data_IF_636235581192
#
_entry.id   IF_636235581192
#
_cell.length_a   1.000
_cell.length_b   1.000
_cell.length_c   1.000
_cell.angle_alpha   90.00
_cell.angle_beta   90.00
_cell.angle_gamma   90.00
#
_symmetry.space_group_name_H-M   'P 1'
#
loop_
_entity.id
_entity.type
_entity.pdbx_description
1 polymer ?
#
# COMPACT_ATOMS: atom_id res chain seq x y z
N UNK A 1 -8.88 49.34 42.34
CA UNK A 1 -8.28 48.90 41.39
C UNK A 1 -6.47 49.54 40.74
N UNK A 2 -6.10 50.28 41.86
CA UNK A 2 -4.96 50.27 41.90
C UNK A 2 -4.13 49.30 42.40
N UNK A 3 -4.61 48.38 43.22
CA UNK A 3 -4.17 47.41 44.03
C UNK A 3 -3.58 45.90 43.13
N UNK A 4 -4.54 46.02 42.31
CA UNK A 4 -4.62 44.70 41.54
C UNK A 4 -3.57 44.89 40.27
N UNK A 5 -3.18 46.20 39.71
CA UNK A 5 -2.44 46.52 39.00
C UNK A 5 -1.09 46.11 39.12
N UNK A 6 -0.65 46.92 40.62
CA UNK A 6 0.37 46.69 41.20
C UNK A 6 0.97 45.04 41.40
N UNK A 7 0.02 44.23 41.84
CA UNK A 7 -0.13 42.85 41.61
C UNK A 7 0.92 42.68 40.62
N UNK A 8 0.38 42.78 39.70
CA UNK A 8 0.14 41.87 38.33
C UNK A 8 1.55 42.75 37.40
N UNK A 9 2.34 43.78 37.86
CA UNK A 9 3.64 43.90 37.22
C UNK A 9 4.14 43.32 37.12
N UNK A 10 4.90 43.04 38.29
CA UNK A 10 6.01 42.32 38.35
C UNK A 10 6.03 40.65 38.34
N UNK A 11 4.84 40.41 37.48
CA UNK A 11 4.54 38.91 36.55
C UNK A 11 4.80 39.16 35.38
N UNK A 12 4.40 40.15 34.45
CA UNK A 12 4.66 40.76 33.50
C UNK A 12 5.76 40.93 33.27
N UNK A 13 6.97 41.99 34.07
CA UNK A 13 8.08 41.77 34.44
C UNK A 13 8.55 40.54 33.91
N UNK A 14 8.48 39.50 34.80
CA UNK A 14 9.04 38.13 34.90
C UNK A 14 8.85 37.48 33.90
N UNK A 15 7.36 37.65 32.75
CA UNK A 15 7.16 37.04 31.36
C UNK A 15 8.29 37.99 30.38
N UNK A 16 8.05 38.82 30.35
CA UNK A 16 9.29 39.66 29.37
C UNK A 16 10.47 39.45 29.26
N UNK A 17 10.95 39.36 30.60
CA UNK A 17 11.99 38.33 30.39
C UNK A 17 12.87 37.41 30.17
N UNK A 18 11.73 36.56 31.01
CA UNK A 18 11.60 34.95 30.30
C UNK A 18 11.54 35.25 28.44
N UNK A 19 10.82 36.02 28.11
CA UNK A 19 10.54 36.22 26.75
C UNK A 19 12.17 36.22 25.98
N UNK A 20 12.77 37.42 26.62
CA UNK A 20 13.88 37.74 26.07
C UNK A 20 15.18 37.43 25.98
N UNK A 21 15.17 35.69 26.91
CA UNK A 21 15.68 34.75 27.38
C UNK A 21 15.66 33.87 26.80
N UNK A 22 14.68 33.68 25.61
CA UNK A 22 14.22 32.44 24.78
C UNK A 22 14.75 32.78 23.63
N UNK A 23 14.13 34.08 23.48
CA UNK A 23 14.74 35.01 22.50
C UNK A 23 16.40 35.16 21.91
N UNK A 24 16.82 35.54 22.93
CA UNK A 24 17.97 34.74 23.25
C UNK A 24 18.92 33.73 22.76
N UNK A 25 17.97 32.50 23.36
CA UNK A 25 18.74 31.31 22.87
C UNK A 25 18.33 30.78 21.57
N UNK A 26 17.23 31.23 20.68
CA UNK A 26 16.94 31.02 19.53
C UNK A 26 17.83 31.85 18.54
N UNK A 27 18.45 32.56 19.08
CA UNK A 27 19.02 33.91 18.18
C UNK A 27 20.69 33.54 18.35
N UNK A 28 20.96 32.15 19.26
CA UNK A 28 22.09 32.24 19.86
C UNK A 28 22.71 31.07 18.92
N UNK A 29 21.33 30.04 18.45
CA UNK A 29 21.49 28.74 17.27
C UNK A 29 22.17 28.93 15.80
N UNK A 30 23.76 29.70 16.21
CA UNK A 30 24.05 29.55 14.81
C UNK A 30 24.35 27.71 14.19
N UNK A 31 24.10 27.41 12.62
CA UNK A 31 23.61 26.16 12.22
C UNK A 31 25.32 26.11 12.08
N UNK A 32 25.60 24.76 12.31
CA UNK A 32 27.18 23.86 12.19
C UNK A 32 27.73 24.74 10.84
N UNK A 33 27.99 25.08 10.26
CA UNK A 33 28.66 25.45 9.29
C UNK A 33 29.00 24.20 8.52
N UNK A 34 28.76 23.90 7.26
CA UNK A 34 28.68 22.43 6.81
C UNK A 34 30.30 22.62 5.80
N UNK A 35 31.28 21.78 6.36
CA UNK A 35 32.48 21.87 5.30
C UNK A 35 32.11 21.47 3.99
N UNK A 36 32.92 22.19 3.04
CA UNK A 36 32.94 21.91 1.75
C UNK A 36 33.19 20.55 1.28
N UNK A 37 32.08 20.08 0.92
CA UNK A 37 31.56 18.12 0.46
C UNK A 37 32.52 18.92 -1.06
N UNK A 38 33.18 17.06 -0.76
CA UNK A 38 34.39 17.41 -1.74
C UNK A 38 33.91 17.13 -3.71
N UNK A 39 34.75 17.91 -4.36
CA UNK A 39 33.95 17.73 -5.45
C UNK A 39 33.61 16.13 -6.12
N UNK A 40 31.91 15.93 -6.71
CA UNK A 40 32.05 14.81 -7.28
C UNK A 40 32.47 15.53 -8.89
N UNK A 41 32.89 13.69 -9.29
CA UNK A 41 34.17 13.63 -10.33
C UNK A 41 32.68 14.16 -11.89
N UNK A 42 33.47 14.72 -12.32
CA UNK A 42 32.75 15.26 -13.84
C UNK A 42 32.07 13.87 -14.52
N UNK A 43 30.83 14.16 -15.24
CA UNK A 43 30.77 13.44 -16.61
C UNK A 43 31.49 13.21 -17.58
N UNK A 44 31.90 12.62 -17.77
CA UNK A 44 33.48 12.36 -19.28
C UNK A 44 32.07 12.14 -20.24
N UNK A 45 32.64 13.04 -21.24
CA UNK A 45 31.81 13.19 -22.50
C UNK A 45 32.20 12.24 -23.50
N UNK A 46 30.68 11.41 -23.86
CA UNK A 46 31.34 10.48 -25.10
C UNK A 46 32.36 9.13 -25.65
N UNK A 47 31.14 8.26 -25.73
CA UNK A 47 31.19 7.47 -27.03
C UNK A 47 30.05 7.14 -27.61
N UNK A 48 30.53 7.01 -28.96
CA UNK A 48 29.54 7.34 -30.00
C UNK A 48 28.70 6.37 -30.41
N UNK A 49 28.14 6.15 -30.63
CA UNK A 49 26.80 5.71 -31.00
C UNK A 49 26.64 4.18 -31.79
N UNK A 50 26.52 2.99 -31.12
CA UNK A 50 25.85 2.00 -31.80
C UNK A 50 24.84 2.02 -32.33
N UNK A 51 24.78 1.50 -33.85
CA UNK A 51 23.96 1.83 -34.68
C UNK A 51 22.42 1.02 -34.62
N UNK A 52 21.51 1.28 -34.38
CA UNK A 52 19.76 1.15 -34.69
C UNK A 52 20.01 0.41 -36.12
N UNK A 53 19.65 -1.11 -36.04
CA UNK A 53 19.37 -2.20 -37.26
C UNK A 53 18.33 -2.80 -36.58
N UNK A 54 18.78 -3.58 -35.81
CA UNK A 54 17.37 -4.29 -35.38
C UNK A 54 15.94 -4.19 -35.15
N UNK A 55 15.56 -2.64 -34.91
CA UNK A 55 14.18 -1.92 -34.44
C UNK A 55 13.81 -1.54 -36.16
N UNK A 56 14.70 -1.26 -36.74
CA UNK A 56 14.20 -0.44 -38.26
C UNK A 56 14.06 -1.74 -39.07
N UNK A 57 15.09 -2.75 -38.74
CA UNK A 57 14.08 -4.35 -39.74
C UNK A 57 12.78 -4.70 -39.32
N UNK A 58 12.75 -4.87 -37.89
CA UNK A 58 11.56 -5.39 -37.38
C UNK A 58 10.23 -4.33 -37.92
N UNK A 59 10.58 -2.65 -38.15
CA UNK A 59 9.42 -2.26 -38.42
C UNK A 59 9.28 -2.04 -40.19
N UNK A 60 10.28 -2.35 -41.21
CA UNK A 60 10.08 -2.15 -42.05
C UNK A 60 9.67 -3.85 -42.62
N UNK A 61 9.42 -4.62 -41.70
CA UNK A 61 9.45 -6.16 -41.90
C UNK A 61 7.79 -6.40 -41.86
N UNK A 62 7.42 -5.48 -40.48
CA UNK A 62 5.92 -5.30 -40.36
C UNK A 62 5.08 -3.88 -41.25
N UNK A 63 5.74 -3.18 -41.88
CA UNK A 63 5.10 -2.13 -43.17
C UNK A 63 5.36 -3.45 -44.48
N UNK A 64 5.80 -3.89 -44.78
CA UNK A 64 5.35 -4.60 -46.08
C UNK A 64 4.65 -5.67 -46.31
N UNK A 65 4.00 -6.02 -44.57
CA UNK A 65 3.13 -7.33 -44.41
C UNK A 65 1.34 -6.32 -44.82
N UNK A 66 0.86 -6.94 -46.09
CA UNK A 66 -0.34 -6.58 -46.85
C UNK A 66 -1.45 -7.34 -46.00
N UNK A 67 -2.09 -6.22 -45.13
CA UNK A 67 -2.88 -6.97 -44.82
C UNK A 67 -4.41 -6.32 -45.45
N UNK A 68 -4.46 -5.91 -46.96
CA UNK A 68 -5.93 -5.05 -47.24
C UNK A 68 -6.57 -6.48 -47.30
N UNK A 69 -6.49 -7.68 -47.58
CA UNK A 69 -7.34 -8.74 -47.64
C UNK A 69 -8.01 -9.41 -46.32
N UNK A 70 -7.59 -9.05 -45.08
CA UNK A 70 -8.01 -9.27 -43.44
C UNK A 70 -6.73 -9.58 -42.48
N UNK A 71 -6.93 -9.17 -41.33
CA UNK A 71 -6.08 -9.30 -40.09
C UNK A 71 -4.86 -10.22 -39.68
N UNK A 72 -5.11 -10.96 -40.98
CA UNK A 72 -3.92 -12.65 -40.55
C UNK A 72 -3.74 -12.60 -42.34
N UNK A 73 -3.79 -12.03 -43.50
CA UNK A 73 -3.08 -11.80 -44.69
C UNK A 73 -1.38 -11.62 -44.42
N UNK A 74 -0.88 -12.02 -44.90
CA UNK A 74 0.86 -12.30 -44.99
C UNK A 74 1.68 -12.21 -43.85
N UNK A 75 0.68 -13.17 -42.87
CA UNK A 75 1.31 -13.79 -41.55
C UNK A 75 1.76 -15.09 -41.78
N UNK A 76 3.11 -15.55 -41.80
CA UNK A 76 3.20 -17.19 -41.83
C UNK A 76 2.43 -18.09 -40.87
N UNK A 77 2.32 -19.10 -41.55
CA UNK A 77 1.52 -20.11 -40.90
C UNK A 77 2.08 -21.05 -40.04
N UNK A 78 2.11 -21.10 -38.24
CA UNK A 78 2.95 -21.88 -37.51
C UNK A 78 2.24 -23.13 -37.60
N UNK A 79 2.95 -24.17 -38.36
CA UNK A 79 1.94 -25.72 -38.44
C UNK A 79 2.62 -26.11 -36.77
N UNK A 80 1.64 -27.35 -36.33
CA UNK A 80 1.91 -28.06 -35.23
C UNK A 80 3.14 -28.76 -34.78
N UNK A 81 4.04 -28.68 -35.92
CA UNK A 81 5.71 -29.48 -35.07
C UNK A 81 6.70 -28.47 -34.64
N UNK A 82 6.24 -26.69 -35.24
CA UNK A 82 6.82 -26.20 -34.11
C UNK A 82 6.58 -25.12 -33.30
N UNK A 83 5.47 -26.11 -32.23
CA UNK A 83 5.05 -26.28 -30.84
C UNK A 83 6.91 -26.88 -30.00
N UNK A 84 7.46 -26.47 -29.87
CA UNK A 84 8.13 -27.18 -28.82
C UNK A 84 7.88 -27.67 -27.34
N UNK A 85 7.74 -28.71 -27.17
CA UNK A 85 7.78 -29.38 -26.11
C UNK A 85 6.83 -30.90 -26.03
N UNK A 86 7.16 -32.05 -26.63
CA UNK A 86 7.48 -33.51 -26.14
C UNK A 86 8.25 -34.37 -26.78
N UNK A 87 9.57 -35.03 -26.05
CA UNK A 87 10.46 -35.79 -27.08
C UNK A 87 9.71 -37.28 -26.85
N UNK A 88 9.83 -37.64 -27.65
CA UNK A 88 9.44 -39.09 -28.10
C UNK A 88 10.57 -40.26 -27.54
N UNK A 89 9.98 -41.14 -26.84
CA UNK A 89 10.65 -42.56 -26.21
C UNK A 89 9.64 -43.73 -26.54
N UNK A 90 10.43 -44.69 -27.29
CA UNK A 90 9.49 -45.80 -27.33
C UNK A 90 9.10 -47.09 -26.37
N UNK A 91 7.67 -47.18 -26.49
CA UNK A 91 6.84 -48.22 -25.76
C UNK A 91 6.54 -49.56 -26.78
N UNK A 92 7.14 -50.66 -26.05
CA UNK A 92 6.31 -51.76 -27.02
C UNK A 92 5.25 -52.16 -27.01
N UNK A 93 5.11 -52.83 -28.06
CA UNK A 93 3.58 -53.89 -27.88
C UNK A 93 2.88 -54.68 -27.25
N UNK A 94 1.72 -54.00 -27.75
CA UNK A 94 0.44 -55.04 -27.72
C UNK A 94 -0.34 -55.34 -26.47
N UNK A 95 -1.64 -55.18 -26.50
CA UNK A 95 -2.64 -56.51 -26.97
C UNK A 95 -4.45 -55.70 -27.06
N UNK A 96 -4.84 -56.21 -28.34
CA UNK A 96 -6.35 -56.29 -28.98
C UNK A 96 -7.44 -55.35 -28.15
N UNK A 97 -8.29 -54.99 -29.48
CA UNK A 97 -9.69 -54.49 -29.52
C UNK A 97 -10.03 -54.48 -28.55
N UNK A 98 -11.39 -53.40 -28.89
CA UNK A 98 -12.62 -53.54 -29.72
C UNK A 98 -13.45 -51.83 -29.18
N UNK A 99 -14.37 -51.84 -30.09
CA UNK A 99 -15.15 -50.61 -30.59
C UNK A 99 -15.84 -49.74 -29.78
N UNK A 100 -15.71 -48.83 -29.56
CA UNK A 100 -16.75 -47.49 -29.87
C UNK A 100 -16.72 -46.56 -28.96
N UNK A 101 -17.59 -45.04 -29.42
CA UNK A 101 -18.45 -43.85 -29.18
C UNK A 101 -17.06 -42.81 -29.22
N UNK A 102 -17.33 -41.64 -29.68
CA UNK A 102 -16.34 -40.51 -29.60
C UNK A 102 -16.38 -39.78 -28.17
N UNK A 103 -14.62 -39.47 -27.59
CA UNK A 103 -14.83 -38.77 -26.20
C UNK A 103 -14.73 -37.30 -27.06
N UNK A 104 -15.80 -36.93 -25.54
CA UNK A 104 -16.13 -35.24 -25.70
C UNK A 104 -14.68 -34.53 -25.70
N UNK A 105 -14.50 -33.25 -26.19
CA UNK A 105 -13.87 -32.54 -26.53
C UNK A 105 -13.18 -31.70 -24.74
N UNK A 106 -12.26 -31.51 -24.39
CA UNK A 106 -12.17 -30.98 -22.95
C UNK A 106 -13.07 -29.27 -23.14
N UNK A 107 -13.77 -29.48 -22.20
CA UNK A 107 -14.34 -28.29 -21.62
C UNK A 107 -13.71 -27.36 -21.05
N UNK A 108 -13.35 -25.97 -21.55
CA UNK A 108 -12.21 -24.61 -20.94
C UNK A 108 -13.43 -24.39 -20.03
N UNK A 109 -12.83 -24.31 -18.73
CA UNK A 109 -13.45 -24.44 -17.51
C UNK A 109 -13.27 -25.14 -16.32
N UNK A 110 -12.24 -25.53 -16.45
CA UNK A 110 -11.74 -26.37 -14.96
C UNK A 110 -11.18 -24.72 -13.75
N UNK A 111 -12.28 -24.33 -12.78
CA UNK A 111 -12.27 -24.00 -12.19
C UNK A 111 -10.48 -24.17 -11.44
N UNK A 112 -9.65 -23.69 -11.03
CA UNK A 112 -9.10 -24.31 -10.21
C UNK A 112 -9.12 -24.94 -8.97
N UNK A 113 -9.31 -26.17 -8.39
CA UNK A 113 -9.47 -26.15 -7.07
C UNK A 113 -8.59 -25.29 -6.21
N UNK A 114 -9.69 -25.28 -5.29
CA UNK A 114 -9.37 -24.34 -4.14
C UNK A 114 -7.86 -24.39 -3.76
N UNK A 115 -6.96 -23.95 -3.61
CA UNK A 115 -5.47 -24.26 -2.80
C UNK A 115 -6.26 -24.22 -0.99
N UNK A 116 -6.43 -25.47 -0.95
CA UNK A 116 -6.05 -25.35 0.70
C UNK A 116 -5.32 -24.25 1.27
N UNK A 117 -5.94 -23.73 2.19
CA UNK A 117 -4.95 -22.44 2.70
C UNK A 117 -4.38 -23.32 4.00
N UNK A 118 -2.46 -22.85 3.84
CA UNK A 118 -2.00 -23.09 5.36
C UNK A 118 -2.68 -22.69 6.17
N UNK A 119 -2.52 -23.73 7.35
CA UNK A 119 -3.33 -23.57 8.74
C UNK A 119 -3.08 -21.89 9.18
N UNK A 120 -4.34 -21.46 10.23
CA UNK A 120 -3.40 -19.64 10.56
C UNK A 120 -2.66 -19.94 11.58
N UNK A 121 -1.62 -19.13 11.34
CA UNK A 121 -0.05 -18.90 12.60
C UNK A 121 -0.21 -18.05 13.11
N UNK A 122 0.51 -17.85 14.26
CA UNK A 122 1.37 -16.44 15.09
C UNK A 122 1.73 -16.90 15.71
N UNK A 123 3.35 -16.36 15.31
CA UNK A 123 4.30 -16.24 15.75
C UNK A 123 4.97 -15.82 15.71
N UNK A 124 5.97 -15.45 17.22
CA UNK A 124 6.84 -14.39 17.44
C UNK A 124 7.90 -14.84 16.73
N UNK A 125 8.90 -14.28 16.50
CA UNK A 125 10.10 -13.94 15.65
C UNK A 125 11.26 -12.80 15.83
N UNK A 126 11.68 -12.98 16.72
CA UNK A 126 12.88 -11.93 17.40
C UNK A 126 11.95 -10.47 17.74
N UNK A 127 11.56 -9.09 17.60
CA UNK A 127 10.76 -8.12 17.70
C UNK A 127 9.05 -8.24 16.76
N UNK A 128 9.32 -9.26 16.10
CA UNK A 128 8.24 -9.19 14.74
C UNK A 128 7.64 -10.43 15.45
N UNK A 129 6.09 -9.98 15.78
CA UNK A 129 4.82 -11.18 15.38
C UNK A 129 4.28 -11.33 13.70
N UNK A 130 4.02 -12.39 13.76
CA UNK A 130 3.87 -13.17 12.03
C UNK A 130 2.39 -13.77 12.46
N UNK A 131 1.45 -12.86 12.16
CA UNK A 131 -0.14 -13.67 12.04
C UNK A 131 -0.66 -13.65 10.98
N UNK A 132 -0.01 -15.20 10.23
CA UNK A 132 -0.93 -15.51 9.13
C UNK A 132 -2.05 -16.49 8.83
N UNK A 133 -2.56 -16.35 7.51
CA UNK A 133 -3.21 -17.70 7.09
C UNK A 133 -4.69 -17.66 7.87
N UNK A 134 -5.30 -16.87 8.64
CA UNK A 134 -6.61 -16.95 9.54
C UNK A 134 -7.63 -16.64 8.64
N UNK A 135 -8.62 -17.52 8.64
CA UNK A 135 -9.67 -17.42 8.29
C UNK A 135 -11.03 -17.07 9.10
N UNK A 136 -12.85 -16.70 8.83
CA UNK A 136 -13.28 -17.09 9.36
C UNK A 136 -13.76 -18.10 10.38
N UNK A 137 -13.38 -19.35 9.91
CA UNK A 137 -13.09 -20.73 10.68
C UNK A 137 -12.83 -20.93 12.17
N UNK A 138 -11.74 -19.75 12.24
CA UNK A 138 -10.60 -19.39 13.28
C UNK A 138 -11.52 -18.54 14.40
N UNK A 139 -12.15 -17.43 13.99
CA UNK A 139 -12.68 -16.73 14.61
C UNK A 139 -12.25 -15.66 14.55
N UNK A 140 -12.06 -14.93 16.29
CA UNK A 140 -11.87 -13.80 16.47
C UNK A 140 -9.61 -14.08 17.01
N UNK A 141 -9.07 -13.55 16.58
CA UNK A 141 -7.89 -13.99 16.34
C UNK A 141 -6.71 -12.87 17.88
N UNK A 142 -6.59 -12.91 19.04
CA UNK A 142 -6.06 -12.07 19.94
C UNK A 142 -4.83 -12.20 19.80
N UNK A 143 -3.95 -10.99 19.56
CA UNK A 143 -2.41 -11.07 19.73
C UNK A 143 -1.75 -10.65 20.91
N UNK A 144 -2.23 -11.51 22.06
CA UNK A 144 -1.52 -10.65 23.44
C UNK A 144 -0.13 -10.78 23.59
N UNK A 145 0.41 -9.91 24.48
CA UNK A 145 1.65 -9.82 24.86
C UNK A 145 2.46 -9.08 24.11
N UNK A 146 2.24 -8.48 23.16
CA UNK A 146 2.93 -7.43 22.15
C UNK A 146 3.08 -5.98 22.93
N UNK A 147 4.79 -6.52 23.12
CA UNK A 147 5.19 -5.02 23.35
C UNK A 147 5.40 -3.97 22.68
N UNK A 148 5.57 -2.75 23.25
CA UNK A 148 5.45 -1.38 22.61
C UNK A 148 6.47 -1.36 21.61
N UNK A 149 7.62 -1.93 21.73
CA UNK A 149 9.11 -2.00 20.35
C UNK A 149 8.66 -3.15 19.57
N UNK A 150 7.88 -3.50 19.70
CA UNK A 150 7.72 -5.39 18.63
C UNK A 150 6.35 -4.49 17.11
N UNK A 151 6.75 -5.17 16.33
CA UNK A 151 5.88 -4.78 15.01
C UNK A 151 4.93 -6.32 14.55
N UNK A 152 3.90 -5.84 14.34
CA UNK A 152 2.86 -6.75 14.20
C UNK A 152 2.71 -6.86 12.83
N UNK A 153 3.32 -7.84 11.88
CA UNK A 153 2.84 -8.25 10.70
C UNK A 153 1.63 -9.30 10.62
N UNK A 154 0.85 -8.71 9.71
CA UNK A 154 -0.47 -9.87 9.25
C UNK A 154 -0.70 -10.23 8.02
N UNK A 155 -0.28 -10.88 7.37
CA UNK A 155 -0.72 -11.42 5.99
C UNK A 155 -1.75 -12.89 5.88
N UNK A 156 -2.01 -12.70 4.74
CA UNK A 156 -2.87 -13.77 4.04
C UNK A 156 -4.05 -14.03 5.03
N UNK A 157 -4.37 -13.11 5.73
CA UNK A 157 -6.14 -13.68 6.30
C UNK A 157 -7.15 -13.31 5.53
N UNK A 158 -8.15 -14.01 5.55
CA UNK A 158 -9.40 -13.96 4.63
C UNK A 158 -10.63 -14.18 5.39
N UNK A 159 -11.77 -12.93 5.46
CA UNK A 159 -12.71 -12.60 6.62
C UNK A 159 -12.35 -13.55 8.03
N UNK A 160 -11.43 -12.94 8.09
CA UNK A 160 -10.96 -12.75 9.62
C UNK A 160 -10.88 -11.27 10.44
N UNK A 161 -11.17 -11.61 11.93
CA UNK A 161 -10.82 -10.77 13.25
C UNK A 161 -9.77 -10.52 13.78
N UNK A 162 -8.93 -9.86 13.84
CA UNK A 162 -7.61 -9.67 14.67
C UNK A 162 -7.89 -8.46 15.24
N UNK A 163 -7.13 -8.42 16.75
CA UNK A 163 -7.33 -7.94 18.06
C UNK A 163 -6.03 -7.65 18.79
N UNK A 164 -5.29 -6.79 18.39
CA UNK A 164 -4.21 -6.38 18.78
C UNK A 164 -4.47 -5.73 20.24
N UNK A 165 -4.77 -5.80 21.79
CA UNK A 165 -5.16 -5.64 22.72
C UNK A 165 -3.77 -4.37 23.14
N UNK A 166 -2.64 -4.38 23.05
CA UNK A 166 -0.93 -3.87 23.28
C UNK A 166 -1.05 -2.53 22.32
N UNK A 167 -0.34 -1.59 23.00
CA UNK A 167 0.07 -0.88 21.67
C UNK A 167 1.42 -1.29 21.46
N UNK A 168 1.63 -1.38 20.16
CA UNK A 168 2.92 -1.89 19.33
C UNK A 168 3.95 -1.00 18.84
N UNK A 169 5.24 -0.96 17.59
CA UNK A 169 5.67 -0.34 17.60
C UNK A 169 4.81 0.45 16.06
N UNK A 170 4.72 -0.39 15.49
CA UNK A 170 3.64 -0.71 14.23
C UNK A 170 3.44 -2.02 13.86
N UNK A 171 2.22 -1.91 12.69
CA UNK A 171 1.61 -2.80 12.59
C UNK A 171 1.55 -2.99 10.58
N UNK A 172 2.12 -3.66 10.23
CA UNK A 172 1.60 -3.70 8.35
C UNK A 172 0.90 -5.18 8.13
N UNK A 173 -0.25 -4.65 7.27
CA UNK A 173 -1.18 -6.08 7.13
C UNK A 173 -0.79 -6.36 5.49
N UNK A 174 -0.66 -6.73 4.66
CA UNK A 174 -0.30 -7.46 3.88
C UNK A 174 -1.44 -8.42 2.78
N UNK A 175 -1.62 -8.98 1.67
CA UNK A 175 -2.67 -9.70 0.81
C UNK A 175 -3.82 -10.17 1.45
N UNK A 176 -4.27 -9.61 3.08
CA UNK A 176 -5.20 -9.65 3.39
C UNK A 176 -7.33 -9.43 3.05
N UNK A 177 -7.64 -10.23 2.97
CA UNK A 177 -9.33 -9.67 2.39
C UNK A 177 -10.54 -9.91 3.31
N UNK A 178 -11.46 -8.84 3.09
CA UNK A 178 -12.32 -8.79 4.65
C UNK A 178 -12.00 -8.75 5.59
N UNK A 179 -10.73 -8.14 6.14
CA UNK A 179 -10.14 -8.05 7.13
C UNK A 179 -11.01 -7.27 8.53
N UNK A 180 -10.89 -8.02 9.77
CA UNK A 180 -11.58 -6.93 10.65
C UNK A 180 -10.34 -6.81 12.21
N UNK A 181 -9.37 -5.68 11.44
CA UNK A 181 -8.28 -5.26 12.08
C UNK A 181 -8.90 -3.95 13.68
N UNK A 182 -8.50 -4.19 15.01
CA UNK A 182 -8.73 -3.90 15.88
C UNK A 182 -7.09 -3.24 16.97
N UNK A 183 -6.84 -2.31 16.90
CA UNK A 183 -5.65 -2.36 17.92
C UNK A 183 -5.86 -1.12 18.77
N UNK A 184 -4.77 -1.18 19.86
CA UNK A 184 -4.78 -0.25 21.43
C UNK A 184 -4.22 1.44 20.17
N UNK A 185 -3.47 1.18 19.92
CA UNK A 185 -2.30 2.10 18.68
C UNK A 185 -1.20 1.70 18.48
N UNK A 186 -0.32 2.50 17.72
CA UNK A 186 1.03 2.34 16.98
C UNK A 186 1.82 3.17 17.25
N UNK A 187 3.14 3.36 18.05
CA UNK A 187 4.16 4.46 18.38
C UNK A 187 4.48 5.01 16.79
N UNK A 188 4.60 4.29 15.22
CA UNK A 188 4.83 4.77 14.34
C UNK A 188 3.93 4.81 13.53
N UNK A 189 3.17 3.52 12.76
CA UNK A 189 2.29 3.35 11.33
C UNK A 189 1.62 2.09 11.72
N UNK A 190 0.36 2.35 10.87
CA UNK A 190 -0.08 0.85 10.15
C UNK A 190 -0.03 1.20 8.60
N UNK A 191 0.42 0.04 8.07
CA UNK A 191 0.46 -0.13 6.67
C UNK A 191 -0.55 -1.07 6.28
N UNK A 192 -1.42 -0.49 5.49
CA UNK A 192 -2.20 -1.44 4.62
C UNK A 192 -1.32 -1.88 3.21
N UNK A 193 -1.34 -2.78 2.74
CA UNK A 193 -0.53 -3.19 1.51
C UNK A 193 -1.41 -4.32 0.70
N UNK A 194 -1.91 -4.32 -0.68
CA UNK A 194 -2.63 -5.38 -1.05
C UNK A 194 -3.60 -5.82 -0.62
N UNK A 195 -4.28 -5.16 0.08
CA UNK A 195 -5.36 -6.02 0.73
C UNK A 195 -6.81 -5.46 0.09
N UNK A 196 -7.99 -6.00 0.56
CA UNK A 196 -9.47 -5.70 0.28
C UNK A 196 -10.26 -5.90 0.60
N UNK A 197 -11.42 -4.95 1.20
CA UNK A 197 -12.50 -4.32 2.13
C UNK A 197 -12.06 -5.09 3.29
N UNK A 198 -11.06 -4.26 4.00
CA UNK A 198 -10.69 -4.11 5.12
C UNK A 198 -11.32 -3.39 6.33
N UNK A 199 -11.64 -3.16 7.33
CA UNK A 199 -11.73 -2.10 8.66
C UNK A 199 -10.95 -2.45 9.44
N UNK A 200 -10.23 -1.32 9.70
CA UNK A 200 -9.11 -0.52 10.51
C UNK A 200 -10.00 0.28 11.92
N UNK A 201 -9.88 -0.73 12.99
CA UNK A 201 -9.57 0.51 14.03
C UNK A 201 -8.49 0.68 15.30
N UNK A 202 -8.63 2.13 15.29
CA UNK A 202 -7.60 2.72 16.29
C UNK A 202 -8.10 2.78 17.79
N UNK A 203 -8.04 2.34 18.88
CA UNK A 203 -9.04 2.64 19.84
C UNK A 203 -8.04 3.89 20.23
N UNK A 204 -6.94 3.88 20.12
CA UNK A 204 -6.28 5.33 20.62
C UNK A 204 -5.92 5.86 19.35
N UNK A 205 -4.49 6.42 19.36
CA UNK A 205 -3.73 6.96 18.50
C UNK A 205 -2.46 6.44 17.72
N UNK A 206 -2.77 6.42 16.67
CA UNK A 206 -1.49 6.35 15.67
C UNK A 206 -1.27 7.49 14.60
N UNK A 207 -0.11 7.93 14.81
CA UNK A 207 0.85 8.95 13.86
C UNK A 207 0.09 8.59 12.35
N UNK A 208 0.41 8.04 11.65
CA UNK A 208 0.74 7.60 9.91
C UNK A 208 -0.29 6.37 10.03
N UNK A 209 -1.34 6.24 8.83
CA UNK A 209 -1.24 4.98 8.42
C UNK A 209 -1.12 5.22 6.94
N UNK A 210 -0.58 4.23 6.22
CA UNK A 210 -0.40 4.12 4.93
C UNK A 210 -1.44 3.31 4.30
N UNK A 211 -1.77 3.41 2.99
CA UNK A 211 -3.01 2.34 2.49
C UNK A 211 -2.00 2.42 0.45
N UNK A 212 -1.54 0.96 0.73
CA UNK A 212 -0.67 0.95 -0.54
C UNK A 212 -1.83 0.06 -1.28
N UNK A 213 -2.13 -0.01 -2.33
CA UNK A 213 -2.55 -0.81 -3.52
C UNK A 213 -4.10 -1.54 -2.74
N UNK A 214 -4.75 -1.01 -2.32
CA UNK A 214 -6.18 -1.38 -1.40
C UNK A 214 -7.03 -0.98 -1.49
N UNK A 215 -8.41 -2.18 -1.67
CA UNK A 215 -9.56 -1.98 -2.65
C UNK A 215 -10.61 -2.15 -1.22
N UNK A 216 -11.08 -0.88 -1.11
CA UNK A 216 -12.13 -1.41 -0.18
C UNK A 216 -11.99 -0.75 1.05
N UNK A 217 -11.43 0.29 2.14
CA UNK A 217 -11.20 0.11 3.03
C UNK A 217 -11.79 1.30 4.28
N UNK A 218 -12.37 1.28 5.29
CA UNK A 218 -12.64 2.36 6.36
C UNK A 218 -11.38 2.05 7.31
N UNK A 219 -11.17 3.09 7.80
CA UNK A 219 -10.45 3.68 8.85
C UNK A 219 -11.42 4.28 9.72
N UNK A 220 -11.07 3.68 11.06
CA UNK A 220 -12.12 4.14 12.46
C UNK A 220 -10.97 4.44 13.27
N UNK A 221 -10.60 5.86 13.45
CA UNK A 221 -10.22 6.87 14.44
C UNK A 221 -10.95 6.93 15.91
N UNK A 222 -10.08 7.12 16.97
CA UNK A 222 -10.39 7.59 18.02
C UNK A 222 -10.83 9.11 18.23
N UNK A 223 -11.23 9.65 18.90
CA UNK A 223 -10.96 11.08 19.02
C UNK A 223 -9.88 11.66 18.66
N UNK A 224 -8.40 11.15 19.49
CA UNK A 224 -7.22 11.36 19.43
C UNK A 224 -6.68 11.10 18.64
N UNK A 225 -7.24 10.41 17.46
CA UNK A 225 -6.76 9.63 16.04
C UNK A 225 -6.80 10.64 15.17
N UNK A 226 -7.70 12.09 15.26
CA UNK A 226 -8.21 12.88 14.34
C UNK A 226 -7.06 13.72 13.94
N UNK A 227 -5.63 13.77 14.46
CA UNK A 227 -4.46 14.09 13.98
C UNK A 227 -3.78 13.39 12.96
N UNK A 228 -4.07 11.82 12.76
CA UNK A 228 -3.44 10.75 12.33
C UNK A 228 -3.17 11.23 10.63
N UNK A 229 -2.20 11.24 10.30
CA UNK A 229 -2.13 11.11 9.06
C UNK A 229 -2.31 10.12 8.20
N UNK A 230 -3.28 10.27 6.69
CA UNK A 230 -3.44 9.09 6.10
C UNK A 230 -2.53 9.35 4.82
N UNK A 231 -1.76 8.60 4.62
CA UNK A 231 -0.97 8.27 3.08
C UNK A 231 -1.71 7.40 2.14
N UNK A 232 -2.52 7.45 1.10
CA UNK A 232 -2.45 6.86 -0.05
C UNK A 232 -2.03 6.88 -1.09
N UNK A 233 -2.13 5.65 -1.98
CA UNK A 233 -1.27 5.40 -3.07
C UNK A 233 -1.76 4.22 -3.65
N UNK A 234 -2.48 4.13 -5.38
CA UNK A 234 -2.58 3.31 -5.74
C UNK A 234 -4.00 2.33 -4.99
N UNK A 235 -4.89 3.13 -4.86
CA UNK A 235 -6.11 2.62 -3.81
C UNK A 235 -7.16 3.37 -3.72
N UNK A 236 -8.45 2.61 -3.76
CA UNK A 236 -9.71 2.44 -3.90
C UNK A 236 -10.73 2.80 -3.04
N UNK A 237 -11.81 3.31 -3.10
CA UNK A 237 -13.01 3.08 -2.12
C UNK A 237 -12.52 3.19 -0.32
N UNK A 238 -11.92 4.25 0.19
CA UNK A 238 -11.22 4.48 1.38
C UNK A 238 -11.83 5.80 2.12
N UNK A 239 -12.36 5.11 3.42
CA UNK A 239 -13.10 6.21 4.19
C UNK A 239 -12.58 6.34 5.33
N UNK A 240 -12.17 7.30 5.90
CA UNK A 240 -11.88 7.88 6.91
C UNK A 240 -13.46 8.14 8.11
N UNK A 241 -13.24 7.48 8.97
CA UNK A 241 -14.64 7.27 10.10
C UNK A 241 -13.84 7.88 11.81
N UNK A 242 -14.83 8.70 11.96
CA UNK A 242 -14.11 9.28 13.97
C UNK A 242 -15.85 10.12 14.08
N UNK A 243 -15.52 9.78 16.12
CA UNK A 243 -16.51 10.42 16.60
C UNK A 243 -17.12 12.18 16.39
N UNK A 244 -18.06 12.33 16.26
CA UNK A 244 -18.55 13.87 15.66
C UNK A 244 -17.77 14.95 16.68
N UNK A 245 -17.34 15.85 16.57
CA UNK A 245 -17.05 16.65 17.15
C UNK A 245 -17.74 17.40 18.22
N UNK A 246 -18.80 17.48 17.90
CA UNK A 246 -20.19 17.89 18.58
C UNK A 246 -21.18 17.39 19.25
N UNK A 247 -20.51 15.81 19.06
CA UNK A 247 -22.10 14.67 19.90
C UNK A 247 -20.70 13.67 20.02
N UNK A 248 -20.12 13.48 20.69
CA UNK A 248 -19.02 12.51 21.32
C UNK A 248 -20.66 11.29 21.56
N UNK A 249 -21.57 11.04 21.65
CA UNK A 249 -21.99 9.94 22.09
C UNK A 249 -23.10 9.38 20.66
N UNK A 250 -23.15 10.41 20.10
CA UNK A 250 -23.64 10.51 18.28
C UNK A 250 -22.66 9.50 17.65
N UNK A 251 -23.78 9.53 15.99
CA UNK A 251 -23.20 8.72 15.14
C UNK A 251 -21.72 8.77 14.70
N UNK A 252 -20.63 8.13 14.53
CA UNK A 252 -19.49 7.95 13.75
C UNK A 252 -19.82 9.50 12.49
N UNK A 253 -19.00 10.33 12.38
CA UNK A 253 -19.19 10.91 10.72
C UNK A 253 -17.96 9.78 10.00
N UNK A 254 -18.45 9.66 8.62
CA UNK A 254 -17.39 8.90 7.68
C UNK A 254 -17.55 10.58 6.44
N UNK A 255 -16.06 10.40 6.29
CA UNK A 255 -15.43 11.23 5.41
C UNK A 255 -15.53 10.50 4.42
N UNK A 256 -15.07 10.10 2.79
CA UNK A 256 -14.42 9.70 1.86
C UNK A 256 -13.19 10.32 1.62
N UNK A 257 -12.05 9.96 1.33
CA UNK A 257 -10.64 10.02 1.04
C UNK A 257 -10.18 10.30 -0.57
N UNK A 258 -10.14 11.29 -0.78
CA UNK A 258 -10.08 11.74 -2.25
C UNK A 258 -8.78 10.34 -3.03
N UNK A 259 -9.28 10.02 -4.11
CA UNK A 259 -8.55 8.77 -5.40
C UNK A 259 -8.31 9.50 -6.37
N UNK A 260 -8.79 10.57 -6.96
CA UNK A 260 -8.72 11.61 -8.23
C UNK A 260 -8.27 12.86 -8.04
N UNK A 261 -7.35 13.06 -8.88
CA UNK A 261 -6.44 14.21 -8.72
C UNK A 261 -5.95 14.73 -10.01
N UNK A 262 -6.38 16.08 -10.08
CA UNK A 262 -6.30 16.75 -11.39
C UNK A 262 -4.91 17.39 -11.78
N UNK A 263 -3.46 16.87 -12.70
CA UNK A 263 -2.53 17.74 -12.70
C UNK A 263 -2.73 17.71 -14.28
N UNK A 264 -2.09 19.50 -13.88
CA UNK A 264 -2.11 20.63 -14.61
C UNK A 264 -0.53 21.33 -14.62
N UNK A 265 -0.05 21.55 -15.57
CA UNK A 265 1.42 21.91 -16.44
C UNK A 265 1.06 23.77 -16.20
N UNK A 266 2.02 24.14 -15.76
CA UNK A 266 2.15 25.96 -15.27
C UNK A 266 2.90 26.44 -16.29
N UNK A 267 2.88 27.48 -16.67
CA UNK A 267 2.98 28.15 -17.96
C UNK A 267 5.00 27.73 -17.31
N UNK A 268 5.31 28.06 -16.54
CA UNK A 268 6.98 27.75 -15.80
C UNK A 268 7.13 26.57 -16.15
N UNK A 269 6.58 25.41 -16.44
CA UNK A 269 7.30 24.09 -16.75
C UNK A 269 6.92 23.30 -15.60
N UNK A 270 5.86 23.83 -14.30
CA UNK A 270 5.86 23.08 -13.15
C UNK A 270 4.59 22.18 -13.36
N UNK A 271 4.36 21.31 -12.30
CA UNK A 271 3.00 20.41 -12.50
C UNK A 271 2.33 20.83 -10.99
N UNK A 272 1.24 21.48 -11.26
CA UNK A 272 0.20 21.70 -10.16
C UNK A 272 -0.86 20.69 -9.82
N UNK A 273 -1.10 20.28 -8.36
CA UNK A 273 -2.11 18.76 -8.59
C UNK A 273 -2.91 19.29 -7.35
N UNK A 274 -4.49 19.25 -8.15
CA UNK A 274 -5.47 19.66 -6.98
C UNK A 274 -6.17 18.24 -6.98
N UNK A 275 -7.12 18.22 -5.83
CA UNK A 275 -8.31 17.11 -5.35
C UNK A 275 -9.52 17.18 -6.93
N UNK A 276 -9.66 16.23 -6.98
CA UNK A 276 -10.87 16.70 -8.27
C UNK A 276 -12.36 16.98 -7.08
N UNK A 277 -13.02 17.78 -7.97
CA UNK A 277 -14.36 18.71 -7.86
C UNK A 277 -15.41 17.13 -7.81
N UNK A 278 -15.30 16.51 -7.48
CA UNK A 278 -16.03 15.25 -7.24
C UNK A 278 -16.14 15.10 -6.01
N UNK A 279 -14.85 15.39 -5.34
CA UNK A 279 -14.66 15.27 -3.39
C UNK A 279 -15.12 16.78 -2.93
N UNK A 280 -15.68 17.62 -3.39
CA UNK A 280 -15.85 18.93 -2.89
C UNK A 280 -17.30 18.99 -2.32
#
# INVERSE_FOLDING_TARGET
MADAVAAIMPVLESLSARLESIEAKLGAAKAPEAEPAAAAPAPAASAAPVAGDARGALFAQLGSIDQSSGRTAGLRHVTKDMKSGGATGPVPAAAAASSAAPKPKPKFGAAAKPKTKPPGTCEKRGMRWTVQNYTKADGVITVEGVAIREEVFIADCDDATIVIPDKCKAIAVDGCKKLALVFEGAVSSCEIVNCKRVKMQCKNFVPTVSIDKTDGIIVYLSEEGRKTQIVSSKSSEMNASFPNPTDPDGDMIEVPIPEQFISTITPEGKIHIEVSDLYA
#
